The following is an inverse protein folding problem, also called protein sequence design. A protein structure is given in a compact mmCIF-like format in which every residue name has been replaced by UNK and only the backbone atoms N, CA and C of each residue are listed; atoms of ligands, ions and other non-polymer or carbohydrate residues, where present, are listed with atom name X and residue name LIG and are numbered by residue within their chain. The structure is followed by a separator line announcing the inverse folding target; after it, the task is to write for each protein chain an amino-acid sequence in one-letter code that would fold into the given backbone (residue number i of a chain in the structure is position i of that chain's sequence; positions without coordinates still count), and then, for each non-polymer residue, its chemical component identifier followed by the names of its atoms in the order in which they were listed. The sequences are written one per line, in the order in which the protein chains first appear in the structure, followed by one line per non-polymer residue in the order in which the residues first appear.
data_IF_561835315059
#
_entry.id   IF_561835315059
#
_cell.length_a   1.000
_cell.length_b   1.000
_cell.length_c   1.000
_cell.angle_alpha   90.00
_cell.angle_beta   90.00
_cell.angle_gamma   90.00
#
_symmetry.space_group_name_H-M   'P 1'
#
loop_
_entity.id
_entity.type
_entity.pdbx_description
1 polymer ?
#
# COMPACT_ATOMS: atom_id res chain seq x y z
N UNK A 1 18.43 -21.83 -8.25
CA UNK A 1 18.18 -20.75 -7.17
C UNK A 1 16.87 -20.64 -8.20
N UNK A 2 15.45 -20.60 -7.64
CA UNK A 2 14.14 -19.92 -7.62
C UNK A 2 13.34 -18.95 -7.67
N UNK A 3 13.07 -18.47 -8.46
CA UNK A 3 12.64 -17.03 -8.65
C UNK A 3 10.90 -16.83 -8.53
N UNK A 4 10.58 -17.75 -8.56
CA UNK A 4 9.26 -18.45 -8.52
C UNK A 4 8.38 -17.69 -7.22
N UNK A 5 7.15 -17.33 -7.41
CA UNK A 5 6.11 -16.57 -6.18
C UNK A 5 5.66 -18.08 -5.34
N UNK A 6 6.34 -17.66 -4.03
CA UNK A 6 5.41 -18.77 -2.96
C UNK A 6 3.84 -18.94 -3.38
N UNK A 7 2.93 -20.09 -3.21
CA UNK A 7 1.65 -19.98 -2.86
C UNK A 7 0.90 -18.76 -2.52
N UNK A 8 1.59 -17.88 -1.11
CA UNK A 8 1.28 -17.24 -0.32
C UNK A 8 0.83 -15.81 -1.47
N UNK A 9 2.11 -15.75 -1.91
CA UNK A 9 2.46 -14.38 -2.88
C UNK A 9 1.51 -14.15 -4.04
N UNK A 10 1.56 -15.16 -4.69
CA UNK A 10 0.23 -15.74 -5.96
C UNK A 10 -1.26 -15.30 -5.42
N UNK A 11 -1.57 -15.74 -4.57
CA UNK A 11 -2.64 -15.22 -3.34
C UNK A 11 -2.69 -13.48 -3.65
N UNK A 12 -1.88 -13.35 -3.08
CA UNK A 12 -1.73 -11.73 -2.65
C UNK A 12 -1.75 -11.04 -3.60
N UNK A 13 -0.91 -11.50 -4.81
CA UNK A 13 -0.89 -11.37 -6.29
C UNK A 13 -2.26 -11.06 -7.20
N UNK A 14 -3.20 -11.87 -6.80
CA UNK A 14 -4.75 -12.31 -7.18
C UNK A 14 -5.41 -10.92 -6.63
N UNK A 15 -5.38 -10.66 -5.66
CA UNK A 15 -6.08 -9.96 -4.87
C UNK A 15 -5.71 -8.54 -4.83
N UNK A 16 -4.24 -7.96 -4.99
CA UNK A 16 -4.00 -7.05 -5.84
C UNK A 16 -4.12 -6.55 -7.01
N UNK A 17 -3.89 -7.56 -8.11
CA UNK A 17 -4.49 -6.97 -9.21
C UNK A 17 -6.27 -7.06 -9.69
N UNK A 18 -6.84 -7.53 -8.71
CA UNK A 18 -8.61 -7.09 -8.59
C UNK A 18 -9.04 -5.90 -8.13
N UNK A 19 -7.85 -5.61 -6.80
CA UNK A 19 -8.22 -3.93 -6.08
C UNK A 19 -6.96 -3.16 -7.42
N UNK A 20 -6.52 -3.19 -7.99
CA UNK A 20 -5.54 -2.05 -9.31
C UNK A 20 -6.67 -1.93 -10.05
N UNK A 21 -6.87 -3.22 -11.23
CA UNK A 21 -8.14 -3.01 -12.17
C UNK A 21 -9.41 -2.29 -11.68
N UNK A 22 -10.06 -2.93 -10.60
CA UNK A 22 -11.42 -2.21 -10.01
C UNK A 22 -11.32 -1.02 -9.24
N UNK A 23 -10.00 -0.34 -8.47
CA UNK A 23 -10.32 0.31 -7.33
C UNK A 23 -9.03 1.60 -7.83
N UNK A 24 -7.75 1.04 -8.36
CA UNK A 24 -7.19 2.15 -7.98
C UNK A 24 -7.31 2.75 -9.38
N UNK A 25 -6.96 1.87 -10.80
CA UNK A 25 -6.81 2.70 -12.16
C UNK A 25 -8.11 3.32 -12.57
N UNK A 26 -9.44 2.66 -12.19
CA UNK A 26 -10.84 3.47 -12.41
C UNK A 26 -10.19 5.06 -11.53
N UNK A 27 -9.95 5.11 -10.23
CA UNK A 27 -9.87 6.48 -9.52
C UNK A 27 -8.84 7.61 -10.09
N UNK A 28 -7.92 7.12 -11.08
CA UNK A 28 -6.65 7.89 -11.38
C UNK A 28 -7.26 9.21 -11.58
N UNK A 29 -8.75 9.09 -12.79
CA UNK A 29 -9.01 10.38 -12.92
C UNK A 29 -9.50 11.18 -12.40
N UNK A 30 -10.38 10.50 -11.30
CA UNK A 30 -10.63 11.65 -10.40
C UNK A 30 -10.12 11.83 -9.26
N UNK A 31 -8.63 11.19 -8.68
CA UNK A 31 -7.26 11.63 -7.82
C UNK A 31 -6.96 12.90 -8.94
N UNK A 32 -6.72 12.88 -10.15
CA UNK A 32 -5.92 14.10 -11.14
C UNK A 32 -6.51 15.10 -10.74
N UNK A 33 -8.19 15.03 -10.97
CA UNK A 33 -8.85 16.43 -10.64
C UNK A 33 -9.16 17.03 -9.23
N UNK A 34 -9.17 16.07 -8.10
CA UNK A 34 -9.41 16.21 -7.01
C UNK A 34 -7.87 17.20 -6.62
N UNK A 35 -7.18 16.31 -7.21
CA UNK A 35 -5.21 16.94 -6.93
C UNK A 35 -5.45 18.73 -7.68
N UNK A 36 -5.74 18.57 -8.64
CA UNK A 36 -6.02 20.37 -9.56
C UNK A 36 -6.93 20.67 -8.72
N UNK A 37 -8.03 20.53 -8.19
CA UNK A 37 -8.53 21.66 -7.10
C UNK A 37 -8.05 22.04 -6.03
N UNK A 38 -7.27 20.93 -5.27
CA UNK A 38 -6.56 21.39 -4.58
C UNK A 38 -5.62 22.37 -4.62
N UNK A 39 -4.86 22.00 -5.84
CA UNK A 39 -3.81 23.02 -5.80
C UNK A 39 -4.48 24.75 -6.36
N UNK A 40 -5.33 24.84 -6.89
CA UNK A 40 -6.23 26.08 -7.09
C UNK A 40 -6.40 26.95 -6.18
N UNK A 41 -7.19 25.88 -4.59
CA UNK A 41 -7.29 26.26 -3.21
C UNK A 41 -6.27 26.79 -2.58
N UNK A 42 -5.22 26.37 -2.86
CA UNK A 42 -4.18 26.67 -2.22
C UNK A 42 -3.57 25.65 -1.35
N UNK A 43 -3.82 24.50 -2.04
CA UNK A 43 -3.59 23.60 -0.45
C UNK A 43 -3.14 22.23 -1.52
N UNK A 44 -1.82 22.24 -2.31
CA UNK A 44 -1.02 21.49 -3.09
C UNK A 44 -0.60 20.26 -2.36
N UNK A 45 -0.49 20.48 -0.79
CA UNK A 45 0.15 19.30 -0.17
C UNK A 45 -0.74 18.40 0.60
N UNK A 46 -2.39 18.47 0.81
CA UNK A 46 -3.05 17.91 0.25
C UNK A 46 -3.70 16.61 0.06
N UNK A 47 -3.50 15.38 0.62
CA UNK A 47 -4.10 14.57 -0.15
C UNK A 47 -5.55 14.52 -1.17
N UNK A 48 -5.56 14.21 -1.75
CA UNK A 48 -7.02 13.90 -2.30
C UNK A 48 -8.00 13.19 -1.70
N UNK A 49 -9.14 13.18 -1.97
CA UNK A 49 -10.27 12.31 -0.49
C UNK A 49 -9.95 10.85 -0.73
N UNK A 50 -10.10 10.56 -2.25
CA UNK A 50 -10.28 9.66 -3.09
C UNK A 50 -9.44 8.63 -2.54
N UNK A 51 -8.04 8.96 -2.00
CA UNK A 51 -7.02 8.19 -1.74
C UNK A 51 -7.33 7.46 -0.43
N UNK A 52 -8.37 7.89 0.62
CA UNK A 52 -8.39 7.55 1.97
C UNK A 52 -9.64 6.55 1.50
N UNK A 53 -10.37 7.16 0.48
CA UNK A 53 -11.47 5.64 0.11
C UNK A 53 -10.56 4.51 -0.53
N UNK A 54 -9.36 4.58 -0.96
CA UNK A 54 -8.63 3.29 -1.33
C UNK A 54 -8.09 2.75 -0.36
N UNK A 55 -7.49 3.90 0.76
CA UNK A 55 -6.63 3.08 1.82
C UNK A 55 -8.47 2.22 2.88
N UNK A 56 -9.25 3.06 2.86
CA UNK A 56 -10.26 1.84 3.47
C UNK A 56 -10.89 0.55 2.91
N UNK A 57 -10.84 0.53 1.21
CA UNK A 57 -11.07 -0.39 0.48
C UNK A 57 -9.94 -1.23 0.58
N UNK A 58 -8.17 -0.93 0.57
CA UNK A 58 -7.19 -2.17 1.17
C UNK A 58 -7.32 -2.43 2.01
N UNK A 59 -7.46 -1.81 3.26
CA UNK A 59 -7.52 -2.56 4.91
C UNK A 59 -8.84 -3.51 4.95
N UNK A 60 -10.00 -3.21 4.23
CA UNK A 60 -11.20 -4.34 4.18
C UNK A 60 -10.63 -5.58 3.45
N UNK A 61 -9.78 -5.48 2.31
CA UNK A 61 -9.29 -6.35 1.53
C UNK A 61 -7.69 -7.25 1.82
N UNK A 62 -7.33 -6.56 3.29
CA UNK A 62 -6.12 -7.31 4.14
C UNK A 62 -4.71 -6.90 2.66
N UNK A 63 -5.16 -6.02 2.42
CA UNK A 63 -3.96 -5.53 1.55
C UNK A 63 -2.83 -4.15 2.07
N UNK A 64 -2.84 -3.91 3.37
CA UNK A 64 -2.97 -2.96 4.12
C UNK A 64 -0.85 -3.36 4.94
N UNK A 65 -0.40 -2.84 4.81
CA UNK A 65 1.14 -3.07 5.64
C UNK A 65 2.04 -3.90 4.77
N UNK A 66 1.59 -4.75 3.98
CA UNK A 66 2.33 -5.85 3.13
C UNK A 66 3.76 -6.24 2.70
N UNK A 67 4.12 -4.46 3.03
CA UNK A 67 5.78 -4.96 2.67
C UNK A 67 6.38 -4.74 3.97
N UNK A 68 5.95 -5.16 5.27
CA UNK A 68 6.78 -5.32 6.51
C UNK A 68 6.30 -6.64 6.12
N UNK A 69 7.80 -6.83 6.27
CA UNK A 69 8.57 -8.51 6.59
C UNK A 69 8.89 -9.07 7.67
N UNK A 70 7.59 -9.68 8.61
CA UNK A 70 7.30 -10.17 9.85
C UNK A 70 6.98 -11.58 9.33
N UNK A 71 7.87 -12.11 9.81
CA UNK A 71 7.07 -13.85 9.89
C UNK A 71 6.52 -14.12 10.93
N UNK A 72 6.27 -13.15 11.93
CA UNK A 72 5.28 -13.69 13.57
C UNK A 72 3.97 -12.95 12.85
N UNK A 73 3.38 -12.03 12.34
CA UNK A 73 2.42 -11.73 11.74
C UNK A 73 1.91 -12.67 10.70
N UNK A 74 1.07 -13.63 10.55
CA UNK A 74 0.83 -14.60 10.17
C UNK A 74 -0.38 -13.93 8.74
N UNK A 75 -0.44 -13.07 9.33
CA UNK A 75 -1.51 -11.93 8.13
C UNK A 75 -0.47 -11.45 6.64
N UNK A 76 0.57 -10.65 7.51
CA UNK A 76 1.39 -10.48 7.10
C UNK A 76 2.77 -11.04 6.21
N UNK A 77 3.52 -11.85 7.13
CA UNK A 77 4.30 -12.84 6.73
C UNK A 77 5.14 -13.17 5.06
N UNK A 78 5.29 -11.82 4.61
CA UNK A 78 5.56 -12.01 3.14
C UNK A 78 6.99 -11.59 3.02
N UNK A 79 8.01 -12.74 2.54
CA UNK A 79 9.75 -12.48 2.49
C UNK A 79 9.42 -11.27 1.25
N UNK A 80 10.76 -10.81 1.50
CA UNK A 80 11.10 -9.73 0.55
C UNK A 80 10.82 -10.44 -1.04
N UNK A 81 10.86 -11.44 -1.31
CA UNK A 81 11.21 -11.76 -2.59
C UNK A 81 9.65 -11.92 -2.75
N UNK A 82 8.96 -12.37 -1.96
CA UNK A 82 7.24 -12.66 -2.18
C UNK A 82 6.68 -11.01 -2.80
N UNK A 83 7.39 -9.66 -1.86
CA UNK A 83 6.84 -8.42 -1.98
C UNK A 83 7.34 -8.09 -2.76
N UNK A 84 8.29 -8.18 -3.55
CA UNK A 84 8.98 -7.50 -4.81
C UNK A 84 7.80 -7.59 -6.13
N UNK A 85 7.47 -9.26 -6.22
CA UNK A 85 6.27 -9.09 -7.31
C UNK A 85 4.96 -8.23 -6.90
N UNK A 86 4.45 -8.02 -6.05
CA UNK A 86 3.29 -6.66 -5.56
C UNK A 86 3.83 -5.77 -5.45
N UNK A 87 5.35 -5.24 -5.20
CA UNK A 87 5.93 -3.75 -5.73
C UNK A 87 5.75 -3.50 -6.80
N UNK A 88 6.39 -4.21 -7.88
CA UNK A 88 6.07 -3.84 -9.22
C UNK A 88 5.00 -3.91 -9.52
N UNK A 89 3.81 -4.75 -9.37
CA UNK A 89 2.33 -4.64 -9.51
C UNK A 89 1.57 -2.80 -9.36
N UNK A 90 2.22 -2.38 -7.96
CA UNK A 90 1.75 -0.94 -7.04
C UNK A 90 2.69 -0.19 -8.15
N UNK A 91 3.88 -0.35 -9.36
CA UNK A 91 4.40 0.47 -9.87
C UNK A 91 3.40 1.59 -10.68
N UNK A 92 2.56 0.29 -11.10
CA UNK A 92 1.46 0.89 -12.51
C UNK A 92 0.96 1.86 -12.17
N UNK A 93 0.46 2.57 -11.26
CA UNK A 93 0.39 3.60 -10.49
C UNK A 93 1.07 4.25 -9.35
N UNK A 94 1.70 4.88 -9.70
CA UNK A 94 3.01 5.45 -8.51
C UNK A 94 2.65 5.83 -7.31
N UNK A 95 1.83 7.07 -8.00
CA UNK A 95 1.07 8.50 -6.94
C UNK A 95 -0.04 7.76 -6.18
N UNK A 96 -0.71 6.66 -6.51
CA UNK A 96 -2.34 6.06 -5.98
C UNK A 96 -1.82 5.14 -5.01
N UNK A 97 -1.74 3.89 -5.52
CA UNK A 97 -1.44 2.52 -5.07
C UNK A 97 -0.27 2.73 -3.93
N UNK A 98 1.19 2.97 -3.55
CA UNK A 98 1.79 3.37 -2.75
C UNK A 98 1.11 3.48 -1.54
N UNK A 99 0.30 4.56 -1.70
CA UNK A 99 -0.28 5.14 -0.21
C UNK A 99 -1.04 4.50 -0.19
N UNK A 100 -2.16 4.26 -1.25
CA UNK A 100 -3.33 3.57 -0.62
C UNK A 100 -3.25 2.00 0.12
N UNK A 101 -1.89 1.43 0.20
CA UNK A 101 -1.52 0.40 0.67
C UNK A 101 -0.58 0.71 1.57
N UNK A 102 -0.41 1.81 2.23
CA UNK A 102 0.37 1.83 3.43
C UNK A 102 1.98 1.81 3.23
N UNK A 103 1.89 1.98 1.83
CA UNK A 103 3.60 1.75 1.27
C UNK A 103 4.44 2.96 0.92
N UNK A 104 4.09 3.69 0.91
CA UNK A 104 4.77 5.24 0.28
C UNK A 104 5.91 4.72 1.11
N UNK A 105 6.99 5.86 0.64
CA UNK A 105 8.16 6.61 1.19
C UNK A 105 7.62 7.72 1.41
N UNK A 106 8.35 8.16 3.18
CA UNK A 106 9.06 8.02 3.70
C UNK A 106 8.52 7.00 5.03
N UNK A 107 7.28 6.75 5.54
CA UNK A 107 6.37 6.24 6.13
C UNK A 107 7.30 4.84 6.51
N UNK A 108 7.35 4.34 5.56
CA UNK A 108 7.95 2.70 5.75
C UNK A 108 9.02 2.64 6.75
N UNK A 109 9.66 3.59 6.26
CA UNK A 109 11.02 3.79 7.42
C UNK A 109 11.03 3.81 8.63
N UNK A 110 10.06 4.35 8.71
CA UNK A 110 9.48 4.89 10.06
C UNK A 110 8.43 3.49 11.06
N UNK A 111 7.49 3.14 9.99
CA UNK A 111 6.81 1.78 10.36
C UNK A 111 7.69 0.91 10.60
N UNK A 112 8.63 0.50 9.86
CA UNK A 112 9.68 -0.33 10.57
C UNK A 112 10.39 -0.40 11.29
N UNK A 113 10.73 0.82 11.75
CA UNK A 113 11.38 1.42 13.11
C UNK A 113 10.47 1.18 14.50
N UNK A 114 9.40 1.92 14.12
CA UNK A 114 8.33 1.37 15.32
C UNK A 114 7.82 0.02 15.48
N UNK A 115 7.89 -1.22 14.15
CA UNK A 115 7.40 -2.32 14.40
C UNK A 115 9.02 -3.09 14.90
N UNK A 116 10.44 -2.82 14.81
CA UNK A 116 11.47 -3.55 15.21
C UNK A 116 11.70 -2.93 16.74
N UNK A 117 11.89 -1.91 17.38
CA UNK A 117 12.32 -1.27 17.98
C UNK A 117 11.18 -0.55 19.43
N UNK A 118 9.51 -0.78 18.69
CA UNK A 118 8.82 0.36 19.11
C UNK A 118 8.24 -0.37 20.71
N UNK A 119 7.64 0.57 21.91
CA UNK A 119 7.70 -0.56 22.58
C UNK A 119 5.62 -0.79 22.72
N UNK A 120 5.44 -2.11 23.29
CA UNK A 120 3.93 -2.02 22.69
C UNK A 120 2.73 -0.84 23.20
N UNK A 121 3.11 -0.11 24.24
CA UNK A 121 2.64 0.97 23.96
C UNK A 121 2.58 2.10 23.12
N UNK A 122 3.75 2.10 22.35
CA UNK A 122 3.93 3.23 21.28
C UNK A 122 3.29 2.16 19.82
N UNK A 123 3.10 1.04 19.95
CA UNK A 123 2.71 0.29 18.87
C UNK A 123 0.89 0.56 18.39
N UNK A 124 0.33 1.00 19.76
CA UNK A 124 -1.06 1.37 19.83
C UNK A 124 -1.17 2.52 19.91
N UNK A 125 -0.46 3.36 19.61
CA UNK A 125 -1.10 5.26 19.38
C UNK A 125 -1.54 5.10 17.84
#
# INVERSE_FOLDING_TARGET
MEFGNSLKAEDYLERLRDFMDHKVFPAEAIYHQQREALKKSGHPHVLPAIVEELKEAARSKGLWNLFLPDSKDPAHGLTVTDYAALAELTGWSPDIAPEALNCSAPDTGNMEVLHLFGTPAQKQQ
#
